data_IF_304526036251
#
_entry.id   IF_304526036251
#
_cell.length_a   1.000
_cell.length_b   1.000
_cell.length_c   1.000
_cell.angle_alpha   90.00
_cell.angle_beta   90.00
_cell.angle_gamma   90.00
#
_symmetry.space_group_name_H-M   'P 1'
#
loop_
_entity.id
_entity.type
_entity.pdbx_description
1 polymer ?
#
# COMPACT_ATOMS: atom_id res chain seq x y z
N UNK A 1 -20.50 -7.47 23.55
CA UNK A 1 -18.94 -8.55 23.92
C UNK A 1 -18.44 -8.40 22.77
N UNK A 2 -16.80 -8.50 22.94
CA UNK A 2 -16.11 -8.09 22.01
C UNK A 2 -15.97 -9.82 21.36
N UNK A 3 -15.52 -9.91 20.31
CA UNK A 3 -15.04 -11.26 19.86
C UNK A 3 -13.74 -11.18 18.72
N UNK A 4 -13.21 -11.84 19.15
CA UNK A 4 -11.45 -12.01 19.03
C UNK A 4 -11.57 -13.63 18.22
N UNK A 5 -10.80 -13.66 17.28
CA UNK A 5 -10.42 -14.95 16.42
C UNK A 5 -9.30 -14.85 15.58
N UNK A 6 -8.89 -16.32 15.87
CA UNK A 6 -7.21 -16.34 15.20
C UNK A 6 -7.13 -17.65 14.22
N UNK A 7 -6.67 -17.20 13.44
CA UNK A 7 -6.35 -17.81 11.98
C UNK A 7 -4.95 -18.36 11.35
N UNK A 8 -4.81 -19.34 10.89
CA UNK A 8 -3.93 -19.43 9.92
C UNK A 8 -4.33 -19.43 8.07
N UNK A 9 -4.15 -18.28 7.65
CA UNK A 9 -4.23 -18.34 6.20
C UNK A 9 -3.92 -19.12 5.00
N UNK A 10 -4.93 -20.08 4.50
CA UNK A 10 -4.10 -20.60 3.45
C UNK A 10 -4.97 -20.21 2.21
N UNK A 11 -6.18 -19.54 2.13
CA UNK A 11 -7.14 -19.27 1.07
C UNK A 11 -6.06 -18.39 0.07
N UNK A 12 -5.89 -19.05 -1.31
CA UNK A 12 -5.27 -18.81 -1.86
C UNK A 12 -5.65 -17.13 -2.71
N UNK A 13 -6.72 -16.76 -2.88
CA UNK A 13 -7.03 -16.00 -3.28
C UNK A 13 -6.35 -14.59 -2.44
N UNK A 14 -6.85 -14.67 -1.05
CA UNK A 14 -6.30 -13.65 0.14
C UNK A 14 -5.22 -13.60 0.05
N UNK A 15 -4.44 -14.86 -0.34
CA UNK A 15 -2.63 -14.58 0.09
C UNK A 15 -2.10 -13.89 -1.56
N UNK A 16 -3.02 -14.19 -2.73
CA UNK A 16 -2.46 -13.71 -3.87
C UNK A 16 -2.88 -11.89 -3.77
N UNK A 17 -4.01 -11.41 -3.27
CA UNK A 17 -4.15 -10.30 -3.50
C UNK A 17 -3.06 -9.62 -2.51
N UNK A 18 -2.25 -9.81 -1.26
CA UNK A 18 -1.40 -9.54 -0.57
C UNK A 18 -0.25 -9.54 -1.57
N UNK A 19 -0.08 -10.62 -1.93
CA UNK A 19 1.28 -10.90 -2.69
C UNK A 19 1.37 -9.60 -3.87
N UNK A 20 0.17 -9.45 -4.77
CA UNK A 20 0.35 -8.80 -5.45
C UNK A 20 0.24 -7.01 -5.31
N UNK A 21 -0.43 -7.10 -4.06
CA UNK A 21 0.11 -5.36 -3.46
C UNK A 21 1.21 -5.18 -3.22
N UNK A 22 2.23 -6.30 -2.46
CA UNK A 22 3.65 -5.64 -2.24
C UNK A 22 4.36 -5.68 -3.47
N UNK A 23 3.73 -6.73 -4.73
CA UNK A 23 4.69 -6.75 -6.15
C UNK A 23 4.63 -5.55 -6.78
N UNK A 24 3.26 -4.85 -6.43
CA UNK A 24 3.09 -3.24 -6.86
C UNK A 24 3.95 -2.41 -6.28
N UNK A 25 3.85 -2.56 -5.27
CA UNK A 25 4.73 -1.26 -4.32
C UNK A 25 6.01 -1.62 -4.77
N UNK A 26 6.33 -2.50 -5.05
CA UNK A 26 8.27 -2.65 -5.65
C UNK A 26 8.15 -2.33 -6.71
N UNK A 27 7.37 -2.30 -7.74
CA UNK A 27 7.20 -1.54 -9.13
C UNK A 27 7.11 -0.36 -9.22
N UNK A 28 6.07 0.48 -8.56
CA UNK A 28 6.33 1.37 -8.48
C UNK A 28 7.60 1.98 -7.60
N UNK A 29 7.62 1.27 -6.36
CA UNK A 29 9.11 2.06 -5.87
C UNK A 29 10.16 2.05 -6.96
N UNK A 30 10.81 1.17 -8.30
CA UNK A 30 11.53 0.92 -9.23
C UNK A 30 11.30 1.76 -9.84
N UNK A 31 10.07 2.21 -10.44
CA UNK A 31 10.09 3.33 -11.10
C UNK A 31 10.25 4.62 -11.10
N UNK A 32 9.59 4.74 -9.57
CA UNK A 32 10.35 6.15 -8.82
C UNK A 32 11.71 6.34 -9.06
N UNK A 33 12.32 5.55 -8.76
CA UNK A 33 13.90 5.42 -8.57
C UNK A 33 14.35 5.72 -9.89
N UNK A 34 14.47 5.17 -10.87
CA UNK A 34 14.48 5.34 -12.56
C UNK A 34 14.69 6.22 -12.90
N UNK A 35 12.95 6.71 -12.76
CA UNK A 35 12.44 7.90 -12.92
C UNK A 35 13.28 9.61 -12.39
N UNK A 36 13.44 9.28 -11.18
CA UNK A 36 14.32 9.96 -10.90
C UNK A 36 15.59 10.39 -10.94
N UNK A 37 16.26 8.98 -10.81
CA UNK A 37 17.68 9.05 -11.50
C UNK A 37 17.82 9.68 -13.28
N UNK A 38 16.97 9.40 -13.71
CA UNK A 38 17.16 9.99 -14.91
C UNK A 38 16.74 11.58 -15.20
N UNK A 39 15.46 11.99 -14.53
CA UNK A 39 15.29 13.58 -14.65
C UNK A 39 16.18 13.94 -13.79
N UNK A 40 17.03 13.78 -12.84
CA UNK A 40 17.92 14.42 -11.75
C UNK A 40 16.70 15.06 -10.81
N UNK A 41 16.06 14.36 -10.35
CA UNK A 41 15.15 14.74 -9.49
C UNK A 41 15.93 14.37 -7.80
N UNK A 42 16.02 15.30 -6.90
CA UNK A 42 17.02 15.17 -5.46
C UNK A 42 15.81 15.41 -4.57
N UNK A 43 16.40 14.55 -4.06
CA UNK A 43 15.52 13.16 -2.40
C UNK A 43 15.02 12.41 -2.78
N UNK A 44 14.39 11.70 -1.42
CA UNK A 44 13.79 10.09 -1.18
C UNK A 44 12.48 10.25 -1.15
N UNK A 45 12.03 11.41 -1.16
CA UNK A 45 10.58 11.12 -0.93
C UNK A 45 9.91 11.86 -2.22
N UNK A 46 8.77 10.67 -1.96
CA UNK A 46 7.68 10.72 -3.18
C UNK A 46 6.44 10.44 -2.41
N UNK A 47 5.48 11.37 -3.07
CA UNK A 47 3.73 10.71 -3.14
C UNK A 47 3.58 10.53 -4.63
N UNK A 48 2.39 9.69 -4.67
CA UNK A 48 1.99 9.29 -6.25
C UNK A 48 0.21 9.33 -6.14
N UNK A 49 -0.76 10.06 -6.32
CA UNK A 49 -2.21 9.79 -6.78
C UNK A 49 -2.29 9.93 -7.95
N UNK A 50 -4.13 8.96 -8.19
CA UNK A 50 -4.79 9.29 -9.00
C UNK A 50 -6.15 9.41 -8.76
N UNK A 51 -6.63 10.10 -9.55
CA UNK A 51 -8.66 10.11 -9.50
C UNK A 51 -8.79 8.94 -10.48
N UNK A 52 -8.79 7.39 -9.95
CA UNK A 52 -9.22 6.57 -10.78
C UNK A 52 -9.18 5.34 -10.27
N UNK A 53 -9.24 3.93 -11.06
CA UNK A 53 -9.48 3.02 -10.36
C UNK A 53 -8.48 2.40 -9.23
N UNK A 54 -8.89 1.42 -8.25
CA UNK A 54 -7.91 0.95 -7.30
C UNK A 54 -7.69 -0.46 -7.28
N UNK A 55 -6.46 -0.54 -7.15
CA UNK A 55 -6.03 -1.77 -7.42
C UNK A 55 -6.21 -2.48 -9.05
N UNK A 56 -5.72 -1.61 -9.97
CA UNK A 56 -5.69 -2.03 -11.20
C UNK A 56 -5.03 -0.58 -12.12
N UNK A 57 -3.98 -1.14 -13.33
CA UNK A 57 -3.63 0.19 -13.70
C UNK A 57 -4.37 1.53 -14.22
N UNK A 58 -3.71 2.28 -14.56
CA UNK A 58 -4.10 3.69 -15.01
C UNK A 58 -4.69 3.15 -16.59
N UNK A 59 -5.24 3.25 -17.69
CA UNK A 59 -5.54 3.59 -18.46
C UNK A 59 -5.55 4.97 -19.49
N UNK A 60 -5.41 4.79 -20.26
CA UNK A 60 -4.68 6.38 -21.57
C UNK A 60 -5.95 7.18 -21.09
N UNK A 61 -7.53 6.58 -21.22
CA UNK A 61 -8.24 7.96 -20.66
C UNK A 61 -8.48 8.77 -19.71
N UNK A 62 -7.75 8.12 -18.21
CA UNK A 62 -7.50 8.23 -17.12
C UNK A 62 -6.03 9.07 -16.34
N UNK A 63 -5.14 9.05 -17.56
CA UNK A 63 -4.13 9.18 -17.09
C UNK A 63 -3.59 10.46 -17.01
N UNK A 64 -4.35 11.54 -17.42
CA UNK A 64 -4.33 12.91 -16.72
C UNK A 64 -4.46 13.23 -15.21
N UNK A 65 -4.81 12.01 -14.37
CA UNK A 65 -5.86 12.30 -13.16
C UNK A 65 -4.49 11.63 -12.25
N UNK A 66 -3.30 11.02 -12.84
CA UNK A 66 -2.60 10.91 -11.94
C UNK A 66 -1.55 11.99 -11.69
N UNK A 67 -0.69 11.94 -10.63
CA UNK A 67 -0.05 13.32 -9.95
C UNK A 67 1.31 12.52 -9.16
N UNK A 68 2.32 13.44 -9.68
CA UNK A 68 3.43 13.12 -8.75
C UNK A 68 3.80 14.20 -7.99
N UNK A 69 4.26 14.05 -6.73
CA UNK A 69 4.87 14.80 -5.92
C UNK A 69 5.94 14.40 -5.01
N UNK A 70 7.08 15.19 -5.30
CA UNK A 70 8.17 15.26 -5.21
C UNK A 70 8.54 16.52 -3.97
N UNK A 71 10.08 15.83 -2.93
CA UNK A 71 10.71 16.36 -1.84
C UNK A 71 10.53 17.57 -2.56
N UNK A 72 10.49 19.19 -1.28
CA UNK A 72 10.56 20.46 -1.66
C UNK A 72 11.56 20.34 -0.79
N UNK A 73 13.16 20.75 -2.13
CA UNK A 73 14.44 20.96 -1.72
C UNK A 73 14.93 22.15 -2.79
N UNK A 74 15.78 22.90 -2.43
CA UNK A 74 16.62 23.72 -3.29
C UNK A 74 16.74 23.19 -4.86
N UNK A 75 17.20 22.09 -4.92
CA UNK A 75 18.16 21.50 -6.05
C UNK A 75 16.53 21.55 -6.95
N UNK A 76 15.81 21.03 -6.41
CA UNK A 76 14.20 20.58 -7.44
C UNK A 76 13.72 21.91 -7.77
N UNK A 77 13.63 22.89 -6.74
CA UNK A 77 12.95 24.82 -7.37
C UNK A 77 13.63 25.15 -8.49
N UNK A 78 15.23 25.00 -8.40
CA UNK A 78 16.37 25.51 -9.34
C UNK A 78 15.85 24.88 -10.70
N UNK A 79 15.55 23.64 -10.48
CA UNK A 79 15.79 23.08 -11.61
C UNK A 79 14.13 22.54 -12.04
N UNK A 80 12.91 22.63 -11.32
CA UNK A 80 11.75 22.68 -11.66
C UNK A 80 10.54 23.58 -11.19
N UNK A 81 11.19 24.65 -10.43
CA UNK A 81 10.40 25.41 -9.81
C UNK A 81 8.86 25.93 -10.41
N UNK A 82 9.21 26.31 -11.72
CA UNK A 82 8.41 26.31 -12.93
C UNK A 82 7.08 25.50 -13.41
N UNK A 83 7.65 24.25 -13.21
CA UNK A 83 6.68 23.19 -13.14
C UNK A 83 5.95 22.70 -11.92
N UNK A 84 6.17 22.91 -10.61
CA UNK A 84 6.12 23.05 -9.56
C UNK A 84 4.86 23.31 -8.81
N UNK A 85 3.69 23.14 -7.97
CA UNK A 85 2.81 24.32 -7.37
C UNK A 85 3.61 24.07 -6.30
N UNK A 86 2.91 25.03 -5.04
CA UNK A 86 3.88 25.75 -3.92
C UNK A 86 3.53 24.25 -3.25
N UNK A 87 4.61 24.36 -1.95
CA UNK A 87 4.79 23.40 -1.08
C UNK A 87 3.61 23.00 -0.35
N UNK A 88 3.33 21.60 -0.02
CA UNK A 88 2.47 21.01 0.87
C UNK A 88 2.60 20.40 2.16
N UNK A 89 2.34 20.12 2.83
CA UNK A 89 2.54 19.70 4.57
C UNK A 89 1.87 18.13 4.08
N UNK A 90 2.36 17.39 4.34
CA UNK A 90 2.45 15.95 4.98
C UNK A 90 1.93 15.93 6.26
N UNK A 91 1.38 14.79 6.65
CA UNK A 91 1.09 14.40 7.80
C UNK A 91 2.34 13.56 8.54
N UNK A 92 3.12 13.02 7.62
CA UNK A 92 4.83 13.23 8.06
C UNK A 92 5.18 14.07 8.70
N UNK A 93 5.11 15.34 8.38
CA UNK A 93 5.66 16.33 8.30
C UNK A 93 6.58 16.78 7.21
N UNK A 94 6.66 15.75 6.17
CA UNK A 94 7.46 16.38 5.08
C UNK A 94 6.99 17.35 4.40
N UNK A 95 7.33 18.16 3.56
CA UNK A 95 6.75 19.29 2.79
C UNK A 95 7.14 18.78 1.12
N UNK A 96 6.00 18.78 0.72
CA UNK A 96 6.27 17.90 -0.79
C UNK A 96 5.89 18.85 -1.84
N UNK A 97 6.12 18.61 -2.97
CA UNK A 97 5.43 19.68 -4.55
C UNK A 97 4.95 18.88 -5.58
N UNK A 98 3.58 19.27 -6.00
CA UNK A 98 3.02 18.66 -6.85
C UNK A 98 3.65 18.88 -8.14
N UNK A 99 3.67 18.44 -9.35
CA UNK A 99 3.88 18.95 -10.61
C UNK A 99 2.63 19.49 -10.66
N UNK A 100 2.83 20.54 -11.67
CA UNK A 100 1.74 21.31 -12.67
C UNK A 100 1.22 20.47 -13.83
N UNK A 101 -0.22 20.21 -13.82
CA UNK A 101 -0.68 19.78 -15.00
C UNK A 101 -0.25 19.80 -16.21
N UNK A 102 0.06 21.06 -17.00
CA UNK A 102 1.06 21.08 -17.95
C UNK A 102 2.71 21.24 -17.62
N UNK A 103 3.40 20.55 -17.00
CA UNK A 103 4.57 19.99 -16.60
C UNK A 103 4.51 18.59 -17.69
N UNK A 104 5.97 19.37 -18.67
CA UNK A 104 6.12 18.12 -19.51
C UNK A 104 6.89 16.46 -18.84
N UNK A 105 7.55 16.83 -17.57
CA UNK A 105 7.70 15.81 -16.53
C UNK A 105 7.08 15.27 -16.02
N UNK A 106 5.61 15.86 -15.71
CA UNK A 106 4.77 14.77 -15.60
C UNK A 106 3.99 14.48 -16.46
N UNK A 107 3.77 14.85 -17.39
CA UNK A 107 3.50 13.95 -18.73
C UNK A 107 4.33 13.17 -19.38
N UNK A 108 5.37 12.98 -19.16
CA UNK A 108 6.54 12.05 -19.24
C UNK A 108 6.26 10.47 -18.31
N UNK A 109 6.36 11.51 -16.95
CA UNK A 109 5.90 10.16 -15.79
C UNK A 109 4.67 9.55 -16.17
N UNK A 110 3.37 10.37 -16.53
CA UNK A 110 2.15 10.09 -16.85
C UNK A 110 2.14 8.81 -17.63
N UNK A 111 2.68 8.90 -19.12
CA UNK A 111 3.10 7.85 -20.13
C UNK A 111 3.79 6.54 -19.87
N UNK A 112 5.09 7.02 -19.08
CA UNK A 112 5.53 5.73 -18.55
C UNK A 112 4.57 4.56 -17.27
N UNK A 113 3.87 5.25 -16.54
CA UNK A 113 2.82 4.76 -15.73
C UNK A 113 1.72 4.36 -16.28
N UNK A 114 1.34 4.59 -17.91
CA UNK A 114 0.29 4.01 -18.77
C UNK A 114 1.33 2.70 -19.16
N UNK A 115 2.32 2.67 -20.02
CA UNK A 115 2.98 1.64 -20.52
C UNK A 115 3.58 0.68 -19.78
N UNK A 116 3.91 0.95 -18.11
CA UNK A 116 3.98 -0.04 -17.67
C UNK A 116 3.29 -0.57 -16.84
N UNK A 117 1.94 -0.15 -17.29
CA UNK A 117 0.68 -0.47 -16.31
C UNK A 117 0.99 -0.63 -14.76
N UNK A 118 1.35 0.78 -14.11
CA UNK A 118 1.65 0.61 -13.21
C UNK A 118 0.29 0.94 -12.12
N UNK A 119 0.08 0.07 -11.08
CA UNK A 119 -1.09 0.47 -10.08
C UNK A 119 -0.25 1.73 -9.32
N UNK A 120 -1.44 2.75 -9.59
CA UNK A 120 -0.87 4.01 -8.61
C UNK A 120 -2.13 4.19 -7.71
N UNK A 121 -3.33 3.71 -7.53
CA UNK A 121 -4.07 3.32 -6.33
C UNK A 121 -3.99 2.19 -5.67
N UNK A 122 -3.09 1.77 -5.12
CA UNK A 122 -2.51 0.38 -4.92
C UNK A 122 -2.97 0.56 -3.06
N UNK A 123 -4.40 -0.38 -3.05
CA UNK A 123 -4.67 -0.51 -1.61
C UNK A 123 -4.94 -1.47 -1.11
N UNK A 124 -4.42 -1.66 0.33
CA UNK A 124 -4.45 -3.09 1.07
C UNK A 124 -5.81 -3.99 0.82
N UNK A 125 -6.41 -5.29 1.07
CA UNK A 125 -6.88 -5.96 0.45
C UNK A 125 -7.69 -5.52 1.76
N UNK A 126 -9.10 -5.61 2.01
CA UNK A 126 -9.99 -5.24 3.23
C UNK A 126 -10.21 -7.03 3.72
N UNK A 127 -9.43 -7.36 4.87
CA UNK A 127 -9.51 -8.40 5.33
C UNK A 127 -10.96 -8.72 6.06
N UNK A 128 -12.14 -7.33 6.43
CA UNK A 128 -13.61 -7.55 6.43
C UNK A 128 -14.46 -7.62 5.90
N UNK A 129 -13.83 -7.92 4.13
CA UNK A 129 -14.81 -8.45 2.78
C UNK A 129 -14.88 -10.01 3.10
N UNK A 130 -14.09 -10.79 3.73
CA UNK A 130 -13.96 -12.47 4.00
C UNK A 130 -14.36 -12.89 5.60
N UNK A 131 -14.85 -11.83 5.98
CA UNK A 131 -16.23 -12.39 6.75
C UNK A 131 -17.50 -11.61 6.90
N UNK A 132 -18.08 -12.35 7.09
CA UNK A 132 -19.77 -12.32 6.98
C UNK A 132 -20.52 -11.38 7.98
N UNK A 133 -20.04 -10.79 9.14
CA UNK A 133 -20.14 -10.24 9.87
C UNK A 133 -19.74 -9.03 9.41
N UNK A 134 -18.15 -8.66 8.99
CA UNK A 134 -17.37 -7.55 8.64
C UNK A 134 -17.60 -6.67 7.94
N UNK A 135 -18.35 -7.00 6.74
CA UNK A 135 -18.26 -6.66 5.55
C UNK A 135 -18.59 -4.37 5.83
N UNK A 136 -19.47 -4.60 7.09
CA UNK A 136 -20.22 -3.22 7.11
C UNK A 136 -19.64 -2.60 8.47
N UNK A 137 -18.64 -3.37 9.33
CA UNK A 137 -18.76 -3.52 10.67
C UNK A 137 -17.14 -2.94 10.89
N UNK A 138 -16.83 -2.11 12.13
CA UNK A 138 -15.62 -1.67 12.36
C UNK A 138 -14.88 -3.21 13.33
N UNK A 139 -13.41 -3.59 12.71
CA UNK A 139 -13.03 -4.62 13.13
C UNK A 139 -11.29 -3.75 13.20
N UNK A 140 -10.59 -4.55 13.99
CA UNK A 140 -9.23 -4.51 13.95
C UNK A 140 -8.90 -5.79 13.72
N UNK A 141 -7.28 -6.18 13.00
CA UNK A 141 -6.51 -7.17 12.76
C UNK A 141 -5.63 -6.64 13.00
N UNK A 142 -4.51 -8.08 13.33
CA UNK A 142 -3.45 -8.53 13.64
C UNK A 142 -2.81 -9.26 12.67
N UNK A 143 -1.87 -9.21 11.85
CA UNK A 143 -1.53 -10.39 10.92
C UNK A 143 0.20 -10.26 10.50
N UNK A 144 0.92 -11.41 10.68
CA UNK A 144 1.97 -11.73 10.22
C UNK A 144 2.64 -12.73 9.28
N UNK A 145 3.47 -12.78 8.81
CA UNK A 145 4.14 -13.80 8.03
C UNK A 145 4.89 -14.69 9.16
N UNK A 146 5.08 -16.24 9.43
CA UNK A 146 6.61 -16.86 9.80
C UNK A 146 6.57 -17.81 9.22
N UNK A 147 7.54 -18.48 8.88
CA UNK A 147 7.55 -19.63 8.46
C UNK A 147 6.60 -20.25 7.45
N UNK A 148 6.77 -19.18 6.14
CA UNK A 148 5.48 -19.79 5.19
C UNK A 148 4.14 -19.73 5.71
N UNK A 149 3.86 -19.37 6.65
CA UNK A 149 2.65 -19.35 7.15
C UNK A 149 1.87 -17.82 7.65
N UNK A 150 0.71 -17.37 6.99
CA UNK A 150 0.06 -16.00 7.21
C UNK A 150 -0.68 -16.13 8.54
N UNK A 151 -0.63 -15.66 9.83
CA UNK A 151 -1.15 -15.22 10.67
C UNK A 151 -2.35 -14.18 10.50
N UNK A 152 -3.42 -14.41 11.08
CA UNK A 152 -4.44 -13.15 11.22
C UNK A 152 -5.09 -13.55 12.35
N UNK A 153 -5.64 -12.49 13.15
CA UNK A 153 -6.37 -12.27 14.35
C UNK A 153 -6.93 -10.93 13.78
N UNK A 154 -8.58 -11.65 14.07
CA UNK A 154 -9.64 -10.29 13.92
C UNK A 154 -10.14 -10.20 15.44
N UNK A 155 -10.38 -9.05 15.29
CA UNK A 155 -10.98 -8.31 17.34
C UNK A 155 -12.46 -7.51 16.34
N UNK A 156 -13.33 -7.97 16.82
CA UNK A 156 -14.62 -6.99 16.45
C UNK A 156 -15.33 -7.03 17.79
N UNK A 157 -16.27 -5.85 17.61
CA UNK A 157 -17.22 -5.28 18.37
C UNK A 157 -19.20 -6.89 17.84
N UNK A 158 -18.85 -7.05 16.82
CA UNK A 158 -19.71 -8.34 16.69
C UNK A 158 -19.56 -9.58 17.41
N UNK A 159 -20.70 -10.07 17.82
CA UNK A 159 -20.45 -11.59 18.34
C UNK A 159 -20.15 -12.69 17.38
N UNK A 160 -20.19 -12.69 16.55
CA UNK A 160 -19.24 -13.58 15.45
C UNK A 160 -18.43 -13.23 14.36
N UNK A 161 -17.25 -13.99 14.37
CA UNK A 161 -16.51 -13.90 13.24
C UNK A 161 -16.49 -15.37 12.17
N UNK A 162 -17.47 -15.15 11.37
CA UNK A 162 -17.46 -16.29 10.54
C UNK A 162 -16.73 -16.24 9.27
N UNK A 163 -15.72 -16.72 8.79
CA UNK A 163 -15.73 -16.54 7.34
C UNK A 163 -16.47 -17.27 6.27
N UNK A 164 -16.40 -16.28 4.81
CA UNK A 164 -17.30 -16.81 4.20
C UNK A 164 -16.94 -17.52 2.79
N UNK A 165 -15.47 -17.78 3.15
CA UNK A 165 -14.51 -19.21 2.24
C UNK A 165 -13.75 -19.62 2.98
N UNK A 166 -13.66 -20.73 2.46
CA UNK A 166 -12.40 -21.83 3.10
C UNK A 166 -10.99 -20.88 2.90
N UNK A 167 -10.52 -21.92 3.49
CA UNK A 167 -9.01 -21.37 4.29
C UNK A 167 -8.30 -20.66 5.13
N UNK A 168 -9.39 -20.34 6.14
CA UNK A 168 -9.23 -19.57 7.19
C UNK A 168 -9.06 -20.57 8.69
N UNK A 169 -8.32 -21.55 8.90
CA UNK A 169 -8.19 -22.08 9.80
C UNK A 169 -7.79 -21.41 11.13
N UNK A 170 -9.28 -21.80 11.90
CA UNK A 170 -9.18 -21.49 13.47
C UNK A 170 -8.32 -22.05 14.26
N UNK A 171 -7.55 -21.20 14.58
CA UNK A 171 -6.50 -21.56 15.97
C UNK A 171 -6.29 -21.30 17.20
N UNK A 172 -6.00 -22.02 18.33
CA UNK A 172 -5.97 -21.24 19.04
C UNK A 172 -5.48 -19.85 19.79
N UNK A 173 -5.82 -18.93 20.82
CA UNK A 173 -4.89 -17.77 20.86
C UNK A 173 -3.88 -18.02 21.19
N UNK A 174 -3.69 -19.21 21.99
CA UNK A 174 -1.80 -19.26 22.68
C UNK A 174 -0.80 -20.10 21.82
N UNK A 175 -2.15 -20.38 20.38
CA UNK A 175 -0.61 -20.83 19.42
C UNK A 175 -0.54 -19.39 18.68
N UNK A 176 -1.69 -18.78 18.62
CA UNK A 176 -0.84 -17.60 17.42
C UNK A 176 -0.17 -16.84 18.48
N UNK A 177 -0.18 -16.31 19.53
CA UNK A 177 0.64 -15.50 20.35
C UNK A 177 2.10 -16.68 20.51
N UNK A 178 1.97 -17.42 20.78
CA UNK A 178 3.44 -18.28 20.24
C UNK A 178 4.29 -17.93 19.25
N UNK A 179 3.67 -17.96 17.93
CA UNK A 179 3.62 -17.35 16.74
C UNK A 179 4.09 -16.01 16.44
N UNK A 180 3.59 -14.87 17.60
CA UNK A 180 3.89 -13.82 18.17
C UNK A 180 5.17 -13.85 18.38
N UNK A 181 5.41 -13.98 19.81
CA UNK A 181 6.99 -13.93 20.45
C UNK A 181 7.87 -14.05 19.36
N UNK A 182 7.47 -15.94 18.48
CA UNK A 182 8.69 -16.10 17.74
C UNK A 182 8.89 -15.33 16.27
N UNK A 183 7.79 -14.76 16.35
CA UNK A 183 8.21 -13.12 15.14
C UNK A 183 9.02 -12.27 15.41
N UNK A 184 8.56 -11.45 16.65
CA UNK A 184 9.15 -10.74 17.57
C UNK A 184 11.03 -11.27 17.80
N UNK A 185 10.97 -12.06 18.12
CA UNK A 185 12.34 -12.49 18.22
C UNK A 185 13.24 -12.81 17.22
N UNK A 186 12.81 -13.16 15.68
CA UNK A 186 13.24 -13.43 14.57
C UNK A 186 13.36 -11.73 14.10
N UNK A 187 12.38 -10.84 14.49
CA UNK A 187 12.63 -9.09 13.79
C UNK A 187 13.46 -8.83 14.52
N UNK A 188 13.73 -8.56 15.75
CA UNK A 188 13.73 -7.87 17.06
C UNK A 188 15.65 -7.95 17.06
N UNK A 189 16.15 -8.88 16.55
CA UNK A 189 17.27 -9.24 16.45
C UNK A 189 18.00 -8.96 15.24
N UNK A 190 17.09 -7.95 14.30
CA UNK A 190 17.03 -7.16 13.08
C UNK A 190 17.51 -5.58 13.18
N UNK A 191 17.18 -5.06 14.58
CA UNK A 191 17.28 -3.54 14.44
C UNK A 191 18.75 -3.28 15.48
#
# INVERSE_FOLDING_TARGET
MRSEKFFIVTNEQFLKEIQDFRKNEEERNALIKEFYEKKGISGNGYYIRGDGSVNRPFEEYNKKDIHLYISDCEENEVKFGKQLLKAVRFDDGFYMRRFRANSAVLKEFQNLCIERRIIINNWWHKEGDWFKELHMGGYSVTRFELDEKYYLRVETSKSEIIPEYDGFNEIKGSEFYLAVEKFESKNGERS
#
